data_IF_627397346424
#
_entry.id   IF_627397346424
#
_cell.length_a   1.000
_cell.length_b   1.000
_cell.length_c   1.000
_cell.angle_alpha   90.00
_cell.angle_beta   90.00
_cell.angle_gamma   90.00
#
_symmetry.space_group_name_H-M   'P 1'
#
loop_
_entity.id
_entity.type
_entity.pdbx_description
1 polymer ?
#
# COMPACT_ATOMS: atom_id res chain seq x y z
N UNK A 1 9.17 -4.17 -13.35
CA UNK A 1 8.50 -4.65 -11.97
C UNK A 1 9.23 -3.41 -11.10
N UNK A 2 8.88 -2.78 -10.12
CA UNK A 2 9.39 -2.13 -9.14
C UNK A 2 10.01 -3.03 -8.10
N UNK A 3 11.17 -3.99 -8.85
CA UNK A 3 11.77 -4.35 -7.09
C UNK A 3 12.58 -4.05 -6.00
N UNK A 4 13.06 -3.12 -6.00
CA UNK A 4 13.44 -1.55 -5.57
C UNK A 4 12.52 -2.04 -4.22
N UNK A 5 11.13 -1.91 -4.50
CA UNK A 5 10.14 -1.67 -3.35
C UNK A 5 10.02 -2.73 -2.57
N UNK A 6 10.75 -3.81 -2.84
CA UNK A 6 10.75 -5.07 -1.92
C UNK A 6 11.42 -4.59 -0.86
N UNK A 7 12.88 -4.55 -1.27
CA UNK A 7 14.06 -4.45 -0.97
C UNK A 7 14.56 -2.91 -1.51
N UNK A 8 14.98 -1.82 -0.26
CA UNK A 8 15.32 -0.65 -0.83
C UNK A 8 17.05 -0.50 -0.42
N UNK A 9 17.83 -1.48 -0.02
CA UNK A 9 18.97 -1.67 0.62
C UNK A 9 20.03 -0.87 -0.38
N UNK A 10 21.18 -0.10 -0.05
CA UNK A 10 21.71 0.45 -0.82
C UNK A 10 22.83 -0.38 -1.83
N UNK A 11 23.43 -1.43 -1.15
CA UNK A 11 24.38 -2.56 -1.21
C UNK A 11 23.73 -3.65 -2.52
N UNK A 12 22.11 -3.21 -2.70
CA UNK A 12 21.88 -4.87 -3.26
C UNK A 12 21.71 -3.95 -4.75
N UNK A 13 22.09 -4.59 -6.44
CA UNK A 13 21.83 -3.98 -7.68
C UNK A 13 20.19 -4.07 -8.32
N UNK A 14 19.90 -3.62 -9.05
CA UNK A 14 18.57 -4.09 -9.67
C UNK A 14 18.38 -6.00 -9.93
N UNK A 15 19.59 -6.51 -10.57
CA UNK A 15 19.77 -8.10 -10.68
C UNK A 15 19.46 -8.59 -9.29
N UNK A 16 19.74 -8.28 -8.12
CA UNK A 16 20.07 -8.97 -7.63
C UNK A 16 18.45 -8.86 -6.78
N UNK A 17 18.12 -7.76 -6.53
CA UNK A 17 16.56 -7.86 -6.28
C UNK A 17 16.01 -8.25 -7.10
N UNK A 18 16.24 -8.36 -8.55
CA UNK A 18 15.45 -9.81 -9.05
C UNK A 18 15.79 -10.96 -8.80
N UNK A 19 16.76 -11.47 -8.38
CA UNK A 19 17.46 -12.60 -8.43
C UNK A 19 17.00 -13.47 -6.57
N UNK A 20 16.77 -12.38 -5.52
CA UNK A 20 15.77 -12.23 -4.46
C UNK A 20 14.35 -12.35 -4.82
N UNK A 21 13.55 -12.29 -5.57
CA UNK A 21 12.31 -12.25 -6.18
C UNK A 21 11.90 -13.35 -6.75
N UNK A 22 12.88 -13.87 -7.36
CA UNK A 22 12.94 -15.00 -7.95
C UNK A 22 13.14 -16.59 -6.85
N UNK A 23 14.08 -16.17 -6.48
CA UNK A 23 14.50 -17.16 -5.42
C UNK A 23 13.35 -17.68 -4.69
N UNK A 24 12.60 -16.34 -3.84
CA UNK A 24 11.81 -16.57 -2.98
C UNK A 24 10.28 -17.21 -3.39
N UNK A 25 9.99 -17.07 -4.56
CA UNK A 25 8.92 -17.39 -5.06
C UNK A 25 9.10 -19.40 -5.94
N UNK A 26 10.56 -19.49 -6.21
CA UNK A 26 10.79 -20.85 -6.36
C UNK A 26 11.05 -21.00 -5.11
N UNK A 27 11.22 -20.93 -4.22
CA UNK A 27 11.10 -21.07 -2.51
C UNK A 27 9.58 -21.49 -1.79
N UNK A 28 8.73 -20.73 -2.16
CA UNK A 28 7.59 -21.13 -2.29
C UNK A 28 6.64 -21.82 -1.92
N UNK A 29 7.14 -21.92 -4.29
CA UNK A 29 6.89 -23.17 -4.90
C UNK A 29 7.11 -24.44 -4.36
N UNK A 30 8.59 -24.74 -3.77
CA UNK A 30 8.80 -25.76 -3.47
C UNK A 30 8.47 -26.11 -1.89
N UNK A 31 8.12 -24.95 -1.10
CA UNK A 31 7.25 -25.86 -0.11
C UNK A 31 5.56 -26.14 -0.01
N UNK A 32 5.32 -25.52 -1.22
CA UNK A 32 3.70 -25.27 -1.43
C UNK A 32 3.75 -26.99 -1.61
N UNK A 33 4.87 -27.70 -2.35
CA UNK A 33 4.44 -28.93 -3.11
C UNK A 33 4.38 -30.07 -1.89
N UNK A 34 4.86 -29.76 -0.84
CA UNK A 34 5.43 -30.80 0.37
C UNK A 34 4.27 -30.50 1.35
N UNK A 35 3.01 -29.47 1.53
CA UNK A 35 1.97 -29.42 2.32
C UNK A 35 1.05 -30.12 2.29
N UNK A 36 0.27 -30.57 3.09
CA UNK A 36 -0.85 -31.69 3.14
C UNK A 36 -2.08 -31.08 2.32
N UNK A 37 -2.71 -32.17 2.53
CA UNK A 37 -4.09 -32.13 1.88
C UNK A 37 -4.92 -31.05 3.16
N UNK A 38 -5.47 -29.72 2.52
CA UNK A 38 -5.93 -28.60 3.49
C UNK A 38 -6.73 -27.75 2.55
N UNK A 39 -7.50 -27.06 3.39
CA UNK A 39 -7.76 -25.49 2.60
C UNK A 39 -7.56 -25.22 2.75
N UNK A 40 -7.80 -23.70 1.59
CA UNK A 40 -6.50 -23.21 0.83
C UNK A 40 -6.27 -21.90 1.63
N UNK A 41 -6.99 -21.43 3.25
CA UNK A 41 -6.42 -20.82 3.98
C UNK A 41 -5.70 -21.71 5.14
N UNK A 42 -5.78 -22.90 5.28
CA UNK A 42 -4.69 -23.38 6.16
C UNK A 42 -3.36 -23.68 5.40
N UNK A 43 -3.36 -23.99 4.44
CA UNK A 43 -2.16 -23.65 3.31
C UNK A 43 -1.73 -23.04 2.97
N UNK A 44 -2.33 -21.74 3.28
CA UNK A 44 -1.39 -19.97 2.96
C UNK A 44 -0.90 -19.94 4.07
N UNK A 45 -1.73 -20.19 5.20
CA UNK A 45 -0.93 -19.82 6.68
C UNK A 45 0.06 -20.95 6.91
N UNK A 46 -0.08 -22.16 6.43
CA UNK A 46 1.29 -22.83 6.90
C UNK A 46 2.58 -22.44 5.79
N UNK A 47 1.94 -21.76 4.66
CA UNK A 47 3.09 -21.19 3.50
C UNK A 47 3.70 -20.43 3.93
N UNK A 48 2.73 -19.18 4.72
CA UNK A 48 3.64 -17.66 5.26
C UNK A 48 4.43 -18.24 6.36
N UNK A 49 4.39 -18.71 7.15
CA UNK A 49 5.14 -19.24 8.37
C UNK A 49 6.31 -19.97 7.74
N UNK A 50 6.17 -20.80 6.70
CA UNK A 50 7.32 -21.57 6.11
C UNK A 50 8.07 -20.25 5.20
N UNK A 51 7.26 -19.61 4.50
CA UNK A 51 8.23 -18.65 3.67
C UNK A 51 9.07 -17.55 4.51
N UNK A 52 8.04 -17.60 5.45
CA UNK A 52 8.49 -15.89 6.39
C UNK A 52 10.28 -16.70 7.02
N UNK A 53 9.62 -17.53 7.93
CA UNK A 53 11.28 -18.40 7.94
C UNK A 53 12.60 -18.47 6.94
N UNK A 54 12.36 -19.27 5.91
CA UNK A 54 13.24 -19.65 4.96
C UNK A 54 13.71 -18.16 4.32
N UNK A 55 13.24 -17.29 4.09
CA UNK A 55 13.34 -15.86 4.30
C UNK A 55 14.28 -15.19 5.25
N UNK A 56 13.94 -14.91 5.89
CA UNK A 56 14.67 -14.46 7.37
C UNK A 56 16.42 -14.82 7.60
N UNK A 57 16.28 -16.59 7.04
CA UNK A 57 17.32 -17.57 7.11
C UNK A 57 18.21 -17.13 6.26
N UNK A 58 17.66 -16.86 4.75
CA UNK A 58 18.20 -16.47 3.31
C UNK A 58 18.91 -15.16 3.63
N UNK A 59 18.49 -14.38 4.98
CA UNK A 59 19.16 -12.67 4.40
C UNK A 59 18.19 -11.82 3.73
N UNK A 60 17.00 -12.18 3.69
CA UNK A 60 16.11 -11.65 2.85
C UNK A 60 14.83 -10.95 3.63
N UNK A 61 14.07 -10.13 3.38
CA UNK A 61 13.14 -9.24 4.07
C UNK A 61 11.42 -9.60 4.43
N UNK A 62 11.02 -10.00 5.04
CA UNK A 62 9.76 -10.35 4.95
C UNK A 62 8.68 -9.79 4.80
N UNK A 63 8.49 -8.37 3.53
CA UNK A 63 7.93 -8.37 2.24
C UNK A 63 8.14 -8.52 1.29
N UNK A 64 9.48 -8.92 1.55
CA UNK A 64 9.94 -9.79 0.08
C UNK A 64 9.15 -11.37 0.26
N UNK A 65 9.06 -12.11 1.09
CA UNK A 65 8.58 -13.28 2.02
C UNK A 65 7.18 -13.17 1.41
N UNK A 66 6.52 -12.11 1.64
CA UNK A 66 5.15 -12.30 1.16
C UNK A 66 4.78 -12.15 -0.15
N UNK A 67 5.91 -11.51 -0.98
CA UNK A 67 5.54 -11.62 -2.52
C UNK A 67 5.75 -13.21 -2.93
N UNK A 68 6.78 -14.16 -2.63
CA UNK A 68 6.64 -15.76 -2.36
C UNK A 68 5.57 -16.14 -2.49
N UNK A 69 4.61 -15.94 -1.12
CA UNK A 69 3.67 -16.67 -0.60
C UNK A 69 2.66 -16.54 -1.46
N UNK A 70 2.42 -14.53 -1.92
CA UNK A 70 1.48 -14.33 -2.84
C UNK A 70 1.19 -14.65 -4.11
N UNK A 71 2.20 -15.42 -4.88
CA UNK A 71 2.35 -16.13 -5.65
C UNK A 71 1.34 -17.30 -5.88
N UNK A 72 1.93 -18.00 -4.94
CA UNK A 72 1.28 -19.20 -4.92
C UNK A 72 -0.27 -19.04 -4.39
N UNK A 73 -0.46 -18.24 -3.84
CA UNK A 73 -1.96 -18.10 -2.59
C UNK A 73 -2.73 -17.51 -4.07
N UNK A 74 -2.16 -16.69 -4.65
CA UNK A 74 -3.37 -16.72 -6.00
C UNK A 74 -3.32 -17.80 -7.28
N UNK A 75 -2.18 -18.48 -6.92
CA UNK A 75 -2.84 -19.45 -8.49
C UNK A 75 -3.37 -20.50 -7.42
N UNK A 76 -3.56 -20.86 -6.31
CA UNK A 76 -4.39 -21.60 -5.94
C UNK A 76 -5.83 -21.46 -5.76
N UNK A 77 -6.28 -20.25 -5.43
CA UNK A 77 -7.34 -19.17 -5.58
C UNK A 77 -8.10 -19.32 -6.82
N UNK A 78 -7.15 -18.51 -7.99
CA UNK A 78 -7.18 -19.04 -9.43
C UNK A 78 -7.61 -20.75 -9.57
N UNK A 79 -7.14 -21.15 -9.24
CA UNK A 79 -7.21 -22.76 -9.86
C UNK A 79 -8.31 -23.50 -9.12
N UNK A 80 -8.40 -23.02 -7.57
CA UNK A 80 -9.58 -23.95 -7.13
C UNK A 80 -10.97 -23.06 -7.96
N UNK A 81 -11.02 -21.47 -7.93
CA UNK A 81 -12.02 -21.27 -8.37
C UNK A 81 -13.03 -21.57 -10.12
N UNK A 82 -11.29 -21.35 -10.47
CA UNK A 82 -12.17 -22.51 -12.24
C UNK A 82 -12.41 -23.71 -12.11
N UNK A 83 -11.98 -24.78 -11.23
CA UNK A 83 -12.60 -25.86 -10.71
C UNK A 83 -14.11 -25.68 -10.30
N UNK A 84 -14.21 -24.80 -9.27
CA UNK A 84 -15.47 -24.43 -8.98
C UNK A 84 -16.52 -23.82 -9.96
N UNK A 85 -16.18 -23.58 -10.81
CA UNK A 85 -16.75 -22.12 -11.33
C UNK A 85 -17.20 -20.71 -11.36
N UNK A 86 -16.05 -20.80 -9.59
CA UNK A 86 -16.57 -19.39 -8.79
C UNK A 86 -15.69 -18.25 -9.21
N UNK A 87 -16.32 -16.70 -8.84
CA UNK A 87 -15.18 -15.51 -8.85
C UNK A 87 -14.87 -15.51 -7.37
N UNK A 88 -13.75 -14.90 -7.21
CA UNK A 88 -13.24 -14.71 -5.89
C UNK A 88 -14.81 -14.22 -4.77
N UNK A 89 -15.41 -13.06 -5.11
CA UNK A 89 -16.03 -12.79 -4.33
C UNK A 89 -17.41 -14.04 -3.75
N UNK A 90 -18.12 -14.95 -4.67
CA UNK A 90 -18.87 -16.01 -4.63
C UNK A 90 -17.83 -16.82 -3.75
N UNK A 91 -16.52 -17.14 -3.79
CA UNK A 91 -15.83 -18.01 -3.20
C UNK A 91 -15.85 -17.57 -1.37
N UNK A 92 -15.50 -16.30 -1.09
CA UNK A 92 -15.84 -15.92 0.11
C UNK A 92 -16.84 -16.27 0.30
N UNK A 93 -18.24 -15.98 -0.01
CA UNK A 93 -19.30 -15.97 0.15
C UNK A 93 -19.55 -17.71 0.88
N UNK A 94 -19.32 -18.49 -0.34
CA UNK A 94 -19.35 -19.96 0.09
C UNK A 94 -18.22 -20.65 0.74
N UNK A 95 -17.36 -19.59 1.74
CA UNK A 95 -16.32 -20.23 2.23
C UNK A 95 -15.44 -21.20 1.54
N UNK A 96 -15.43 -21.28 0.67
CA UNK A 96 -14.27 -22.22 -0.55
C UNK A 96 -12.94 -21.85 0.12
N UNK A 97 -12.52 -20.64 0.32
CA UNK A 97 -11.57 -20.81 0.59
C UNK A 97 -11.11 -21.37 2.58
N UNK A 98 -11.95 -21.26 3.09
CA UNK A 98 -11.97 -22.15 4.46
C UNK A 98 -11.33 -21.30 5.46
N UNK A 99 -11.91 -19.48 5.03
CA UNK A 99 -11.12 -18.45 6.25
C UNK A 99 -11.58 -18.82 7.77
N UNK A 100 -10.53 -18.83 8.01
CA UNK A 100 -10.81 -18.64 9.87
C UNK A 100 -9.75 -17.62 10.39
N UNK A 101 -10.34 -16.25 10.46
CA UNK A 101 -10.02 -14.93 10.62
C UNK A 101 -9.67 -15.24 12.05
N UNK A 102 -10.41 -15.65 13.41
CA UNK A 102 -9.96 -15.71 14.42
C UNK A 102 -8.58 -16.58 14.87
N UNK A 103 -8.66 -17.16 13.66
CA UNK A 103 -7.24 -18.06 14.36
C UNK A 103 -5.86 -17.18 14.33
N UNK A 104 -5.97 -16.65 13.33
CA UNK A 104 -4.84 -15.35 13.09
C UNK A 104 -5.14 -14.03 14.03
N UNK A 105 -6.41 -13.54 13.80
CA UNK A 105 -7.02 -12.88 15.00
C UNK A 105 -7.89 -13.13 15.87
N UNK A 106 -7.66 -12.96 17.03
CA UNK A 106 -8.84 -13.77 18.08
C UNK A 106 -9.84 -13.00 18.22
N UNK A 107 -9.56 -11.36 18.14
CA UNK A 107 -10.57 -10.20 17.92
C UNK A 107 -11.74 -10.20 16.87
N UNK A 108 -11.17 -11.26 15.65
CA UNK A 108 -12.50 -11.17 14.81
C UNK A 108 -13.09 -12.44 14.79
N UNK A 109 -13.46 -13.33 15.94
CA UNK A 109 -14.45 -13.72 16.65
C UNK A 109 -15.89 -13.25 16.37
N UNK A 110 -16.83 -14.03 15.51
CA UNK A 110 -18.25 -13.44 14.82
C UNK A 110 -18.45 -12.79 14.34
N UNK A 111 -16.81 -11.80 13.78
CA UNK A 111 -16.94 -10.95 12.71
C UNK A 111 -16.81 -11.92 11.33
N UNK A 112 -17.73 -11.52 10.61
CA UNK A 112 -18.27 -11.49 9.21
C UNK A 112 -17.37 -11.32 8.30
N UNK A 113 -16.76 -11.68 7.24
CA UNK A 113 -16.40 -11.00 5.60
C UNK A 113 -17.55 -9.99 5.22
N UNK A 114 -18.53 -10.11 5.79
CA UNK A 114 -19.94 -9.44 4.88
C UNK A 114 -19.52 -7.95 6.15
N UNK A 115 -18.84 -8.00 7.02
CA UNK A 115 -19.24 -6.71 7.86
C UNK A 115 -17.91 -5.83 7.56
N UNK A 116 -17.19 -6.48 6.42
CA UNK A 116 -15.84 -5.64 6.32
C UNK A 116 -15.55 -5.59 5.09
N UNK A 117 -16.40 -6.24 3.90
CA UNK A 117 -16.82 -6.22 2.43
C UNK A 117 -17.72 -5.74 1.87
N UNK A 118 -18.37 -5.38 0.92
CA UNK A 118 -19.44 -5.05 0.41
C UNK A 118 -19.85 -6.47 -0.30
N UNK A 119 -21.24 -6.29 -0.07
CA UNK A 119 -22.46 -7.76 -0.81
C UNK A 119 -21.50 -7.67 -2.13
N UNK A 120 -21.49 -7.06 -3.04
CA UNK A 120 -21.29 -7.40 -4.03
C UNK A 120 -19.85 -6.40 -4.65
N UNK A 121 -19.07 -6.86 -5.94
CA UNK A 121 -18.16 -6.24 -6.23
C UNK A 121 -18.48 -4.93 -6.63
N UNK A 122 -17.93 -3.79 -6.21
CA UNK A 122 -17.97 -2.68 -6.69
C UNK A 122 -18.05 -2.45 -8.04
N UNK A 123 -19.13 -1.53 -9.07
CA UNK A 123 -18.98 -1.59 -10.57
C UNK A 123 -18.45 -0.06 -11.21
N UNK A 124 -18.02 0.78 -10.25
CA UNK A 124 -16.69 1.63 -10.19
C UNK A 124 -15.65 2.22 -9.31
N UNK A 125 -14.62 2.42 -9.74
CA UNK A 125 -13.41 2.88 -8.68
C UNK A 125 -12.96 3.76 -9.17
N UNK A 126 -12.19 4.36 -8.16
CA UNK A 126 -11.65 5.66 -8.47
C UNK A 126 -10.13 5.64 -8.41
N UNK A 127 -9.88 6.15 -9.64
CA UNK A 127 -8.20 6.06 -10.42
C UNK A 127 -7.37 6.98 -9.29
N UNK A 128 -6.27 6.99 -8.91
CA UNK A 128 -5.43 7.82 -7.90
C UNK A 128 -4.19 7.75 -9.06
N UNK A 129 -4.13 9.23 -9.95
CA UNK A 129 -2.83 9.11 -10.10
C UNK A 129 -1.68 9.68 -9.63
N UNK A 130 -0.74 8.80 -9.50
CA UNK A 130 0.34 9.20 -8.95
C UNK A 130 1.66 10.09 -9.19
N UNK A 131 1.42 11.66 -8.62
CA UNK A 131 2.62 12.35 -9.09
C UNK A 131 3.90 12.07 -8.25
N UNK A 132 4.89 12.02 -8.46
CA UNK A 132 6.35 11.74 -8.55
C UNK A 132 7.02 13.04 -8.21
N UNK A 133 7.96 13.35 -6.94
CA UNK A 133 9.13 14.06 -7.14
C UNK A 133 9.37 15.02 -8.33
N UNK A 134 9.77 14.06 -9.67
CA UNK A 134 10.35 14.95 -10.28
C UNK A 134 9.30 14.83 -11.95
N UNK A 135 8.43 14.05 -11.40
CA UNK A 135 7.15 13.55 -12.85
C UNK A 135 6.52 15.48 -13.57
N UNK A 136 6.49 15.62 -14.48
CA UNK A 136 6.38 17.02 -15.04
C UNK A 136 4.99 17.64 -14.85
N UNK A 137 4.57 18.82 -14.44
CA UNK A 137 3.27 19.15 -13.97
C UNK A 137 2.70 19.96 -15.50
N UNK A 138 3.60 20.27 -16.02
CA UNK A 138 3.24 21.24 -16.94
C UNK A 138 4.36 20.96 -18.37
N UNK A 139 3.95 21.29 -19.28
CA UNK A 139 4.77 20.70 -21.11
C UNK A 139 6.34 22.07 -20.37
N UNK A 140 6.20 23.07 -19.24
CA UNK A 140 7.36 23.97 -19.03
C UNK A 140 8.80 23.30 -18.23
N UNK A 141 8.13 21.92 -17.74
CA UNK A 141 8.75 21.57 -16.70
C UNK A 141 9.57 20.50 -17.51
N UNK A 142 11.06 20.34 -17.35
CA UNK A 142 11.87 19.37 -17.70
C UNK A 142 11.64 17.53 -17.73
N UNK A 143 11.44 17.12 -18.96
CA UNK A 143 11.06 15.95 -19.63
C UNK A 143 11.39 15.64 -20.94
N UNK A 144 11.78 14.26 -20.98
CA UNK A 144 12.15 14.07 -22.11
C UNK A 144 10.83 13.13 -22.88
N UNK A 145 10.02 13.92 -23.59
CA UNK A 145 8.69 12.96 -24.36
C UNK A 145 9.21 11.73 -25.28
N UNK A 146 8.08 10.89 -24.58
CA UNK A 146 7.86 9.65 -24.73
C UNK A 146 7.49 9.50 -26.04
N UNK A 147 6.62 10.79 -26.68
CA UNK A 147 5.76 10.47 -27.92
C UNK A 147 4.55 9.39 -28.13
N UNK A 148 4.41 8.72 -27.06
CA UNK A 148 3.40 7.28 -27.63
C UNK A 148 2.04 7.91 -28.15
N UNK A 149 1.85 9.10 -27.42
CA UNK A 149 0.44 9.48 -27.97
C UNK A 149 -0.47 9.43 -26.77
N UNK A 150 0.13 9.55 -25.67
CA UNK A 150 -0.63 9.24 -24.75
C UNK A 150 -0.22 10.62 -23.68
N UNK A 151 -1.04 11.05 -22.61
CA UNK A 151 -0.41 12.79 -21.93
C UNK A 151 0.74 12.47 -21.44
N UNK A 152 1.76 13.42 -21.22
CA UNK A 152 3.20 13.45 -20.57
C UNK A 152 2.71 14.13 -19.27
N UNK A 153 1.76 15.36 -19.36
CA UNK A 153 2.37 16.05 -17.84
C UNK A 153 0.69 15.84 -17.58
N UNK A 154 0.98 16.30 -15.87
CA UNK A 154 -0.17 16.45 -14.90
C UNK A 154 -1.41 17.41 -15.50
N UNK A 155 -1.26 18.48 -16.53
CA UNK A 155 -1.96 19.53 -16.68
C UNK A 155 -2.95 18.68 -17.95
N UNK A 156 -1.99 17.96 -18.84
CA UNK A 156 -2.63 16.74 -19.88
C UNK A 156 -2.94 15.95 -19.51
N UNK A 157 -3.10 15.02 -18.45
CA UNK A 157 -3.67 13.96 -17.71
C UNK A 157 -4.97 14.91 -17.04
N UNK A 158 -5.11 16.24 -16.44
CA UNK A 158 -6.27 16.76 -15.77
C UNK A 158 -7.26 16.72 -17.00
N UNK A 159 -6.73 17.44 -18.42
CA UNK A 159 -7.58 18.01 -19.46
C UNK A 159 -8.50 16.64 -20.31
N UNK A 160 -7.13 15.72 -20.10
CA UNK A 160 -7.94 14.60 -20.87
C UNK A 160 -8.93 13.25 -20.26
N UNK A 161 -7.84 12.97 -19.27
CA UNK A 161 -8.42 11.77 -18.31
C UNK A 161 -9.37 12.38 -17.42
N UNK A 162 -10.01 13.36 -17.42
CA UNK A 162 -10.38 13.30 -15.88
C UNK A 162 -10.00 13.39 -14.92
N UNK A 163 -9.09 13.22 -14.42
CA UNK A 163 -8.64 12.76 -13.03
C UNK A 163 -9.57 13.68 -12.19
N UNK A 164 -9.99 12.46 -10.68
CA UNK A 164 -10.42 12.74 -9.57
C UNK A 164 -9.54 12.59 -8.40
N UNK A 165 -8.59 12.16 -8.27
CA UNK A 165 -7.81 11.98 -7.05
C UNK A 165 -6.29 11.91 -7.79
N UNK A 166 -5.36 12.27 -6.72
CA UNK A 166 -4.25 12.52 -6.88
C UNK A 166 -3.52 11.55 -5.61
N UNK A 167 -2.20 11.21 -5.56
CA UNK A 167 -1.50 10.47 -5.05
C UNK A 167 0.12 11.68 -5.00
N UNK A 168 0.32 12.31 -4.29
CA UNK A 168 1.36 13.11 -4.62
C UNK A 168 2.55 13.00 -3.66
N UNK A 169 3.21 12.10 -3.83
CA UNK A 169 4.89 12.18 -3.05
C UNK A 169 5.65 12.98 -2.47
N UNK A 170 5.90 12.92 -1.13
CA UNK A 170 7.03 13.99 -0.92
C UNK A 170 7.98 13.51 -0.46
N UNK A 171 8.65 14.18 -0.68
CA UNK A 171 10.58 13.47 -0.26
C UNK A 171 11.00 14.00 0.84
N UNK A 172 10.88 14.26 1.58
CA UNK A 172 11.47 14.49 2.81
C UNK A 172 12.55 15.89 3.21
N UNK A 173 12.35 16.74 1.97
CA UNK A 173 12.95 18.05 1.52
C UNK A 173 12.18 18.97 1.61
N UNK A 174 11.93 19.69 3.03
CA UNK A 174 10.91 20.40 3.34
C UNK A 174 10.67 21.70 2.13
N UNK A 175 11.42 22.32 1.97
CA UNK A 175 12.00 23.53 0.72
C UNK A 175 11.45 22.55 -0.55
N UNK A 176 11.43 21.61 -1.01
CA UNK A 176 11.25 21.07 -2.03
C UNK A 176 10.09 20.88 -2.10
N UNK A 177 9.33 20.20 -0.74
CA UNK A 177 8.17 19.42 -0.80
C UNK A 177 6.96 20.69 -1.07
N UNK A 178 7.52 21.77 -0.15
CA UNK A 178 6.70 22.95 -0.59
C UNK A 178 6.07 23.46 -1.72
N UNK A 179 7.54 23.67 -2.40
CA UNK A 179 7.37 24.40 -3.57
C UNK A 179 6.46 23.80 -4.31
N UNK A 180 6.56 22.46 -4.64
CA UNK A 180 6.30 21.18 -5.47
C UNK A 180 4.96 21.09 -5.09
N UNK A 181 4.31 21.13 -4.21
CA UNK A 181 2.60 21.56 -3.12
C UNK A 181 2.39 22.72 -4.08
N UNK A 182 2.83 23.99 -3.44
CA UNK A 182 2.54 24.86 -4.08
C UNK A 182 2.00 25.28 -5.96
N UNK A 183 3.04 24.51 -6.37
CA UNK A 183 3.02 24.50 -8.16
C UNK A 183 1.92 23.29 -8.23
N UNK A 184 1.54 22.01 -7.65
CA UNK A 184 0.26 21.44 -7.84
C UNK A 184 -0.99 22.00 -7.39
N UNK A 185 -0.92 22.95 -6.27
CA UNK A 185 -2.18 23.76 -5.84
C UNK A 185 -2.27 25.27 -6.93
N UNK A 186 -1.51 25.37 -7.58
CA UNK A 186 -1.64 26.17 -8.63
C UNK A 186 -2.00 26.25 -9.97
N UNK A 187 -1.38 24.96 -10.11
CA UNK A 187 -2.32 24.29 -11.65
C UNK A 187 -3.25 24.00 -11.32
N UNK A 188 -3.39 23.31 -10.04
CA UNK A 188 -5.47 22.35 -9.75
C UNK A 188 -6.33 23.91 -10.04
N UNK A 189 -5.57 25.06 -9.14
CA UNK A 189 -6.42 26.22 -9.07
C UNK A 189 -6.85 26.87 -10.62
N UNK A 190 -5.78 27.04 -11.26
CA UNK A 190 -5.83 27.39 -13.12
C UNK A 190 -6.94 26.85 -13.59
N UNK A 191 -6.40 25.26 -13.78
CA UNK A 191 -7.48 24.36 -14.58
C UNK A 191 -8.87 24.44 -13.71
N UNK A 192 -9.29 24.62 -12.81
CA UNK A 192 -10.20 24.90 -11.97
C UNK A 192 -11.05 23.22 -11.60
N UNK A 193 -9.88 22.34 -11.67
CA UNK A 193 -10.60 20.66 -11.03
C UNK A 193 -10.09 20.86 -9.75
N UNK A 194 -11.93 20.57 -9.58
CA UNK A 194 -11.56 19.57 -7.58
C UNK A 194 -11.01 18.44 -7.95
N UNK A 195 -10.55 17.61 -6.93
CA UNK A 195 -9.30 16.65 -6.99
C UNK A 195 -9.50 16.51 -5.05
N UNK A 196 -9.50 15.20 -5.18
CA UNK A 196 -8.87 14.85 -3.90
C UNK A 196 -7.82 14.32 -3.63
N UNK A 197 -6.95 14.08 -3.10
CA UNK A 197 -5.63 14.21 -2.77
C UNK A 197 -5.32 12.36 -1.46
N UNK A 198 -4.07 12.33 -1.39
CA UNK A 198 -3.58 11.43 -1.21
C UNK A 198 -1.84 12.30 -0.90
N UNK A 199 -1.42 12.22 0.25
CA UNK A 199 0.13 12.23 0.58
C UNK A 199 1.00 10.75 0.41
N UNK A 200 2.20 10.56 -0.06
CA UNK A 200 2.92 9.38 -0.31
C UNK A 200 3.84 10.00 0.46
N UNK A 201 5.01 9.48 1.57
CA UNK A 201 5.93 9.82 1.69
C UNK A 201 7.16 8.94 1.73
N UNK A 202 6.59 7.72 1.27
CA UNK A 202 6.91 6.74 0.51
C UNK A 202 8.33 6.03 1.11
N UNK A 203 8.51 6.02 2.53
CA UNK A 203 9.62 5.42 3.97
C UNK A 203 10.50 7.13 3.32
N UNK A 204 10.73 7.98 3.29
CA UNK A 204 11.40 8.96 3.02
C UNK A 204 11.68 9.97 4.54
N UNK A 205 10.88 9.80 5.54
CA UNK A 205 11.13 9.94 6.90
C UNK A 205 11.39 9.10 8.22
N UNK A 206 12.30 9.13 8.80
CA UNK A 206 13.25 8.53 9.87
C UNK A 206 12.46 9.14 11.55
N UNK A 207 11.85 10.01 11.62
CA UNK A 207 11.04 10.34 12.65
C UNK A 207 9.80 11.18 12.11
N UNK A 208 8.69 10.56 13.09
CA UNK A 208 7.15 11.39 12.71
C UNK A 208 6.97 13.02 12.87
N UNK A 209 8.18 13.70 13.90
CA UNK A 209 8.54 14.88 14.10
C UNK A 209 8.81 15.82 12.66
N UNK A 210 9.53 15.14 11.68
CA UNK A 210 10.29 15.45 10.34
C UNK A 210 8.91 15.57 9.83
N UNK A 211 8.22 14.78 9.84
CA UNK A 211 6.90 14.65 8.96
C UNK A 211 5.77 15.62 9.09
N UNK A 212 5.62 15.85 10.77
CA UNK A 212 4.95 16.60 11.32
C UNK A 212 5.06 18.31 10.59
N UNK A 213 6.37 18.51 10.66
CA UNK A 213 6.99 19.77 10.30
C UNK A 213 6.54 19.94 9.20
N UNK A 214 6.68 19.10 7.83
CA UNK A 214 5.79 19.31 6.47
C UNK A 214 4.45 19.91 6.93
N UNK A 215 3.82 18.80 7.57
CA UNK A 215 2.25 19.39 7.88
C UNK A 215 1.96 20.51 8.15
N UNK A 216 2.72 21.12 9.18
CA UNK A 216 2.70 22.65 9.86
C UNK A 216 3.04 23.04 8.90
N UNK A 217 3.83 23.27 8.14
CA UNK A 217 4.43 24.17 6.75
C UNK A 217 3.18 24.11 5.62
N UNK A 218 2.63 23.33 5.68
CA UNK A 218 1.45 22.78 4.54
C UNK A 218 0.24 24.00 5.36
N UNK A 219 -0.04 23.60 6.68
CA UNK A 219 -1.39 24.11 7.06
C UNK A 219 -1.28 25.74 7.45
N UNK A 220 0.02 26.57 7.21
CA UNK A 220 0.26 27.75 7.77
C UNK A 220 0.38 28.59 6.74
N UNK A 221 0.17 27.93 5.26
CA UNK A 221 0.27 28.89 3.85
C UNK A 221 -0.95 28.16 3.06
N UNK A 222 -1.89 29.86 3.17
CA UNK A 222 -3.05 29.77 2.29
C UNK A 222 -2.45 29.55 0.86
N UNK A 223 -1.76 29.39 0.26
CA UNK A 223 -1.75 28.46 -0.58
C UNK A 223 -2.15 27.27 -1.24
N UNK A 224 -1.79 26.41 0.20
CA UNK A 224 -2.06 25.12 0.06
C UNK A 224 -3.05 24.61 0.87
N UNK A 225 -4.01 25.51 1.34
CA UNK A 225 -5.01 25.03 2.41
C UNK A 225 -6.20 24.46 1.21
N UNK A 226 -6.25 24.78 0.31
CA UNK A 226 -7.51 24.27 -0.74
C UNK A 226 -6.87 22.44 -0.83
N UNK A 227 -5.36 22.60 -0.68
CA UNK A 227 -5.19 21.05 -1.60
C UNK A 227 -4.72 20.54 0.23
N UNK A 228 -4.95 21.28 1.63
CA UNK A 228 -4.41 20.39 2.56
C UNK A 228 -5.85 19.90 2.93
N UNK A 229 -7.07 20.54 2.76
CA UNK A 229 -8.55 20.49 3.22
C UNK A 229 -8.90 19.17 1.96
N UNK A 230 -8.37 19.18 0.88
CA UNK A 230 -8.58 17.67 -0.38
C UNK A 230 -7.63 16.65 -0.15
N UNK A 231 -6.62 16.83 0.76
CA UNK A 231 -5.95 15.50 1.36
C UNK A 231 -7.05 14.44 2.21
N UNK A 232 -7.02 13.12 1.93
CA UNK A 232 -7.58 12.16 2.63
C UNK A 232 -7.12 11.71 3.78
N UNK A 233 -5.79 11.81 3.02
CA UNK A 233 -5.07 10.90 4.48
C UNK A 233 -3.04 10.92 3.90
N UNK A 234 -2.34 9.99 4.76
CA UNK A 234 -1.11 9.99 4.45
C UNK A 234 -0.61 8.32 4.26
N UNK A 235 -0.11 8.03 3.22
CA UNK A 235 0.59 6.96 3.01
C UNK A 235 2.08 6.84 3.24
N UNK A 236 2.36 6.09 4.18
CA UNK A 236 3.67 5.44 4.63
C UNK A 236 4.54 6.92 4.86
N UNK A 237 4.59 7.54 5.69
CA UNK A 237 5.56 8.72 5.78
C UNK A 237 6.38 8.06 6.24
N UNK A 238 6.76 7.34 7.29
CA UNK A 238 7.75 6.39 8.08
C UNK A 238 8.85 5.48 6.93
N UNK A 239 10.34 5.45 7.20
CA UNK A 239 10.81 4.76 6.72
C UNK A 239 10.07 2.97 7.43
N UNK A 240 10.19 2.19 6.66
CA UNK A 240 9.70 0.39 7.28
C UNK A 240 10.40 0.11 8.60
N UNK A 241 11.94 0.57 8.45
CA UNK A 241 12.61 0.19 9.67
C UNK A 241 12.01 0.75 11.25
N UNK A 242 11.30 1.62 11.48
CA UNK A 242 11.33 3.01 12.23
C UNK A 242 9.39 2.80 12.56
N UNK A 243 8.56 2.78 11.32
CA UNK A 243 7.10 2.89 11.65
C UNK A 243 6.58 2.26 12.28
N UNK A 244 7.09 0.90 12.83
CA UNK A 244 6.21 -0.39 13.59
C UNK A 244 7.27 -0.22 15.42
N UNK A 245 8.04 0.95 15.55
CA UNK A 245 9.23 0.56 16.11
C UNK A 245 8.58 0.91 17.72
N UNK A 246 7.71 1.78 17.66
CA UNK A 246 6.86 3.17 18.75
C UNK A 246 5.21 3.10 18.53
N UNK A 247 4.58 3.78 19.83
CA UNK A 247 3.61 4.65 19.92
C UNK A 247 4.24 5.73 18.95
N UNK A 248 2.77 6.00 18.05
CA UNK A 248 3.06 7.21 17.35
C UNK A 248 2.69 8.82 18.45
N UNK A 249 3.69 9.67 18.10
CA UNK A 249 3.45 10.88 19.22
C UNK A 249 2.35 11.57 18.77
N UNK A 250 1.41 11.67 20.03
CA UNK A 250 -0.01 12.23 20.05
C UNK A 250 -0.04 13.50 18.87
N UNK A 251 1.02 14.37 20.07
CA UNK A 251 1.14 15.96 19.84
C UNK A 251 1.53 15.79 18.47
N UNK A 252 2.52 14.88 17.86
CA UNK A 252 2.64 15.13 16.18
C UNK A 252 1.34 14.78 15.45
N UNK A 253 0.94 13.63 15.77
CA UNK A 253 -0.37 13.47 15.15
C UNK A 253 -1.51 14.36 15.16
N UNK A 254 -1.84 15.35 16.30
CA UNK A 254 -2.38 16.24 15.95
C UNK A 254 -2.01 17.42 15.05
N UNK A 255 -0.71 17.44 14.77
CA UNK A 255 0.14 18.73 13.96
C UNK A 255 -0.43 18.28 12.37
N UNK A 256 -0.28 16.57 12.62
CA UNK A 256 -0.73 16.69 10.87
C UNK A 256 -2.01 16.71 10.85
N UNK A 257 -3.09 16.16 11.99
CA UNK A 257 -4.60 16.14 11.07
C UNK A 257 -4.87 15.57 10.15
N UNK A 258 -4.39 13.82 9.71
CA UNK A 258 -5.06 13.25 8.96
C UNK A 258 -4.25 11.85 9.55
N UNK A 259 -5.18 11.18 8.86
CA UNK A 259 -4.65 9.38 9.42
C UNK A 259 -3.56 9.31 8.67
N UNK A 260 -2.59 7.99 9.01
CA UNK A 260 -1.54 7.61 8.54
C UNK A 260 -2.51 6.37 8.51
N UNK A 261 -1.48 5.96 7.46
CA UNK A 261 -1.73 4.25 6.68
C UNK A 261 -0.35 3.42 6.58
N UNK A 262 -0.05 2.20 6.74
CA UNK A 262 0.98 1.75 6.64
C UNK A 262 0.84 1.28 4.51
N UNK A 263 2.34 1.10 4.18
CA UNK A 263 2.11 0.30 3.28
C UNK A 263 3.60 -0.09 3.21
N UNK A 264 4.66 -0.07 2.34
CA UNK A 264 5.74 -1.38 3.13
C UNK A 264 5.92 -1.27 4.52
N UNK A 265 5.56 -1.03 5.22
CA UNK A 265 5.57 -1.88 6.89
C UNK A 265 5.00 -2.83 6.74
N UNK A 266 3.70 -3.08 5.87
CA UNK A 266 2.57 -4.08 6.39
C UNK A 266 3.50 -5.49 5.38
N UNK A 267 4.65 -6.01 6.16
CA UNK A 267 5.37 -6.49 5.82
C UNK A 267 5.34 -8.18 5.91
N UNK A 268 4.86 -8.71 7.32
CA UNK A 268 4.14 -9.52 7.72
C UNK A 268 2.35 -9.47 8.06
N UNK A 269 2.33 -11.00 8.50
CA UNK A 269 0.52 -10.97 8.89
C UNK A 269 0.21 -10.32 9.67
N UNK A 270 0.87 -9.82 10.61
CA UNK A 270 0.54 -9.34 11.78
C UNK A 270 0.53 -7.76 11.79
N UNK A 271 1.05 -7.24 10.91
CA UNK A 271 1.92 -6.04 10.72
C UNK A 271 1.03 -4.57 11.03
N UNK A 272 -0.34 -4.86 10.17
CA UNK A 272 -1.24 -3.93 9.87
C UNK A 272 -1.82 -3.54 11.63
N UNK A 273 -2.12 -5.25 12.21
CA UNK A 273 -3.25 -5.21 13.84
C UNK A 273 -1.94 -4.60 14.22
N UNK A 274 -0.71 -4.43 14.55
CA UNK A 274 0.23 -4.43 14.91
C UNK A 274 0.61 -2.31 15.18
N UNK A 275 0.24 -2.10 13.76
CA UNK A 275 0.03 -0.47 13.46
C UNK A 275 -0.86 0.01 14.32
N UNK A 276 -2.52 -0.25 14.18
CA UNK A 276 -3.37 -0.01 15.08
C UNK A 276 -2.87 0.62 16.15
N UNK A 277 -2.75 -0.39 17.24
CA UNK A 277 -2.08 -0.06 18.76
C UNK A 277 -0.89 1.07 18.57
N UNK A 278 -0.03 0.92 17.52
CA UNK A 278 0.61 2.37 17.52
C UNK A 278 -0.16 3.70 16.90
N UNK A 279 -1.28 3.64 16.67
CA UNK A 279 -2.05 4.78 16.15
C UNK A 279 -1.98 5.00 14.61
N UNK A 280 -1.63 4.05 13.45
CA UNK A 280 -2.13 4.05 12.45
C UNK A 280 -3.65 3.75 12.10
N UNK A 281 -4.31 4.34 11.35
CA UNK A 281 -5.68 4.16 10.54
C UNK A 281 -5.98 3.39 9.47
N UNK A 282 -4.91 2.77 8.90
CA UNK A 282 -5.27 2.05 7.87
C UNK A 282 -4.15 1.50 7.11
N UNK A 283 -4.25 0.95 6.21
CA UNK A 283 -3.39 0.21 5.33
C UNK A 283 -3.45 0.15 3.98
N UNK A 284 -2.31 -0.13 3.14
CA UNK A 284 -2.64 -0.02 1.69
C UNK A 284 -2.85 -1.90 1.44
N UNK A 285 -3.46 -2.08 0.40
CA UNK A 285 -3.49 -3.27 -0.32
C UNK A 285 -2.80 -3.65 -1.30
N UNK A 286 -1.82 -4.20 -1.45
CA UNK A 286 -1.41 -4.90 -2.80
C UNK A 286 -1.49 -6.55 -3.20
N UNK A 287 -1.81 -6.65 -4.15
CA UNK A 287 -1.52 -8.37 -4.46
C UNK A 287 -0.20 -8.88 -4.56
N UNK A 288 0.74 -8.42 -4.60
CA UNK A 288 1.67 -8.79 -4.41
C UNK A 288 2.39 -8.99 -2.50
N UNK A 289 1.14 -8.45 -1.97
CA UNK A 289 1.29 -8.71 -0.54
C UNK A 289 0.24 -10.36 0.21
N UNK A 290 -0.40 -10.83 -0.99
CA UNK A 290 -1.21 -11.48 -0.57
C UNK A 290 -2.52 -10.93 -0.49
N UNK A 291 -4.08 -11.90 -1.14
CA UNK A 291 -5.10 -11.33 -1.00
C UNK A 291 -6.10 -11.60 0.22
N UNK A 292 -5.52 -13.14 1.08
CA UNK A 292 -6.13 -13.35 2.47
C UNK A 292 -5.49 -12.57 3.30
N UNK A 293 -4.54 -12.02 3.46
CA UNK A 293 -4.06 -11.18 4.50
C UNK A 293 -4.78 -10.00 4.28
N UNK A 294 -5.11 -9.13 2.49
CA UNK A 294 -5.84 -8.37 2.91
C UNK A 294 -7.32 -7.97 3.36
N UNK A 295 -7.94 -9.17 2.89
CA UNK A 295 -9.31 -9.46 3.50
C UNK A 295 -9.29 -9.95 5.14
N UNK A 296 -8.14 -9.67 6.05
CA UNK A 296 -8.02 -9.75 7.23
C UNK A 296 -8.17 -8.68 7.58
N UNK A 297 -6.66 -7.79 6.76
CA UNK A 297 -6.69 -6.49 6.91
C UNK A 297 -8.16 -5.71 7.09
N UNK A 298 -8.80 -5.52 5.86
CA UNK A 298 -10.21 -4.91 5.66
C UNK A 298 -11.17 -5.58 6.77
N UNK A 299 -11.07 -6.76 7.61
CA UNK A 299 -11.74 -7.14 9.00
C UNK A 299 -11.18 -6.11 10.09
N UNK A 300 -10.37 -6.40 10.02
CA UNK A 300 -9.34 -4.92 11.44
C UNK A 300 -9.75 -3.92 11.38
N UNK A 301 -9.58 -3.36 10.04
CA UNK A 301 -10.09 -2.01 9.36
C UNK A 301 -11.46 -1.59 10.30
N UNK A 302 -12.83 -3.06 9.55
CA UNK A 302 -13.90 -2.46 9.82
C UNK A 302 -14.43 -2.66 11.39
N UNK A 303 -13.51 -3.69 11.89
CA UNK A 303 -13.71 -3.29 13.64
C UNK A 303 -12.78 -2.06 14.05
N UNK A 304 -12.29 -1.33 13.95
CA UNK A 304 -11.42 -0.72 14.34
C UNK A 304 -11.44 0.50 14.29
N UNK A 305 -11.42 1.00 12.93
CA UNK A 305 -11.50 2.35 12.29
C UNK A 305 -13.23 3.01 12.21
#
# INVERSE_FOLDING_TARGET
LAYKWFDKRPEKTPADNVADLLWVVQSAASIARDLPEATPFELWRELDVSVDRAALEGGFNRLGASFGVSMIERAMIDGIGKAAGLGFRAMLDKDTLGLRPAEIFPELAGTGIDDALPSAPLKALHLRHTIGMVDPLTAADPFEPVNDGLPETLEDYLRHDGIRYLKIKVGGDLSADIARLEAIADLLAKTGHTIAATLDGNEQYKRLDDFAALMEAIRSRASLAALYKATLFVEQPLERSVALSGTLDSKALGVIGLPLLIDEADGWTSAYRDAIELGYRGVSHKNCKGVIRSVLNAMLAARHN
#
